data_IF_176869458623
#
_entry.id   IF_176869458623
#
_cell.length_a   1.000
_cell.length_b   1.000
_cell.length_c   1.000
_cell.angle_alpha   90.00
_cell.angle_beta   90.00
_cell.angle_gamma   90.00
#
_symmetry.space_group_name_H-M   'P 1'
#
loop_
_entity.id
_entity.type
_entity.pdbx_description
1 polymer ?
#
# COMPACT_ATOMS: atom_id res chain seq x y z
N UNK A 1 14.99 -13.15 -1.44
CA UNK A 1 14.07 -11.98 -1.06
C UNK A 1 14.62 -12.11 0.73
N UNK A 2 14.34 -10.16 0.99
CA UNK A 2 14.66 -10.64 2.05
C UNK A 2 13.08 -9.59 2.84
N UNK A 3 13.02 -10.15 4.17
CA UNK A 3 11.76 -9.17 5.13
C UNK A 3 12.44 -8.17 5.57
N UNK A 4 11.86 -7.68 5.82
CA UNK A 4 11.76 -6.83 6.68
C UNK A 4 11.32 -6.78 8.45
N UNK A 5 12.39 -6.27 9.22
CA UNK A 5 11.83 -6.49 10.98
C UNK A 5 10.12 -6.40 10.68
N UNK A 6 9.45 -6.78 11.80
CA UNK A 6 8.24 -6.24 12.84
C UNK A 6 8.73 -4.99 13.41
N UNK A 7 7.48 -3.93 13.02
CA UNK A 7 7.33 -2.67 13.63
C UNK A 7 7.45 -3.10 15.72
N UNK A 8 8.07 -2.03 16.53
CA UNK A 8 8.21 -1.66 17.37
C UNK A 8 8.15 -0.62 18.15
N UNK A 9 7.15 -0.74 19.88
CA UNK A 9 6.85 0.89 19.88
C UNK A 9 7.95 1.83 20.16
N UNK A 10 8.02 3.17 19.22
CA UNK A 10 8.77 3.93 19.55
C UNK A 10 9.64 3.78 18.22
N UNK A 11 9.27 3.05 16.84
CA UNK A 11 9.87 2.89 15.73
C UNK A 11 8.88 4.40 15.09
N UNK A 12 9.56 5.20 14.23
CA UNK A 12 9.12 5.88 13.14
C UNK A 12 8.61 5.20 11.73
N UNK A 13 7.37 5.93 11.44
CA UNK A 13 6.47 5.24 10.29
C UNK A 13 7.03 5.96 8.89
N UNK A 14 7.44 6.30 7.96
CA UNK A 14 7.07 7.45 6.73
C UNK A 14 5.81 7.24 6.45
N UNK A 15 5.54 8.49 6.01
CA UNK A 15 3.99 8.19 5.05
C UNK A 15 4.48 8.64 3.58
N UNK A 16 3.74 7.71 3.19
CA UNK A 16 4.46 8.79 1.64
C UNK A 16 3.62 8.65 0.71
N UNK A 17 2.84 9.87 -0.40
CA UNK A 17 2.22 10.05 -1.37
C UNK A 17 3.03 9.68 -2.53
N UNK A 18 2.83 8.53 -2.76
CA UNK A 18 3.43 7.97 -4.27
C UNK A 18 2.74 8.23 -5.34
N UNK A 19 1.31 8.07 -5.10
CA UNK A 19 0.62 8.38 -6.08
C UNK A 19 -0.26 9.56 -6.63
N UNK A 20 -1.55 9.49 -5.98
CA UNK A 20 -2.54 10.37 -5.68
C UNK A 20 -1.87 11.56 -4.08
N UNK A 21 -1.85 12.68 -4.41
CA UNK A 21 -1.49 13.64 -3.41
C UNK A 21 -2.76 14.02 -2.49
N UNK A 22 -4.38 13.26 -2.41
CA UNK A 22 -5.07 13.36 -1.85
C UNK A 22 -4.79 14.01 -0.31
N UNK A 23 -4.07 13.23 -0.17
CA UNK A 23 -3.64 13.26 1.40
C UNK A 23 -3.31 14.75 2.36
N UNK A 24 -2.72 15.81 1.12
CA UNK A 24 -2.01 16.96 1.13
C UNK A 24 -3.47 18.31 0.52
N UNK A 25 -5.10 17.21 0.48
CA UNK A 25 -6.22 18.53 0.39
C UNK A 25 -6.61 18.43 1.44
N UNK A 26 -7.19 19.99 1.56
CA UNK A 26 -7.93 20.32 3.03
C UNK A 26 -9.24 19.18 3.74
N UNK A 27 -9.48 18.35 2.70
CA UNK A 27 -11.09 17.58 2.89
C UNK A 27 -10.38 16.35 3.33
N UNK A 28 -9.48 15.89 3.87
CA UNK A 28 -8.35 14.60 3.73
C UNK A 28 -7.82 15.28 5.64
N UNK A 29 -8.02 16.60 5.69
CA UNK A 29 -6.96 16.71 7.27
C UNK A 29 -7.78 15.90 8.11
N UNK A 30 -9.22 15.58 8.52
CA UNK A 30 -9.31 14.79 9.27
C UNK A 30 -9.00 13.43 9.42
N UNK A 31 -8.70 12.91 8.03
CA UNK A 31 -7.97 11.57 8.30
C UNK A 31 -6.81 11.55 8.68
N UNK A 32 -6.03 12.52 8.24
CA UNK A 32 -4.22 13.04 9.27
C UNK A 32 -4.91 12.82 10.32
N UNK A 33 -5.73 13.71 11.17
CA UNK A 33 -5.53 13.43 12.46
C UNK A 33 -5.88 12.19 13.23
N UNK A 34 -6.38 11.09 12.58
CA UNK A 34 -6.91 9.73 13.01
C UNK A 34 -6.21 9.16 12.80
N UNK A 35 -5.33 8.96 11.45
CA UNK A 35 -4.61 7.84 11.55
C UNK A 35 -3.28 8.19 12.26
N UNK A 36 -2.94 9.42 12.16
CA UNK A 36 -2.17 9.73 13.55
C UNK A 36 -2.18 9.57 14.53
N UNK A 37 -3.34 9.71 15.24
CA UNK A 37 -3.68 9.06 16.76
C UNK A 37 -3.43 7.97 16.59
N UNK A 38 -4.17 6.67 15.75
CA UNK A 38 -4.24 5.40 15.60
C UNK A 38 -2.37 5.19 16.08
N UNK A 39 -2.15 5.44 14.65
CA UNK A 39 -0.48 4.96 14.99
C UNK A 39 0.38 5.63 16.48
N UNK A 40 -0.11 6.50 16.61
CA UNK A 40 0.26 6.93 18.59
C UNK A 40 0.06 5.61 19.32
N UNK A 41 -1.52 5.20 19.44
CA UNK A 41 -2.18 4.30 20.33
C UNK A 41 -1.10 2.93 19.74
N UNK A 42 -0.71 2.58 18.69
CA UNK A 42 0.18 1.31 18.46
C UNK A 42 1.82 2.00 18.95
N UNK A 43 1.90 3.11 19.68
CA UNK A 43 3.22 2.95 20.01
C UNK A 43 4.06 3.62 19.00
N UNK A 44 3.62 4.24 17.71
CA UNK A 44 4.37 4.52 16.51
C UNK A 44 4.59 6.17 16.75
N UNK A 45 5.82 6.88 15.67
CA UNK A 45 5.80 7.92 15.59
C UNK A 45 5.65 7.83 14.23
N UNK A 46 4.90 8.58 13.25
CA UNK A 46 4.52 9.01 11.80
C UNK A 46 5.07 10.26 11.69
N UNK A 47 5.48 9.64 10.57
CA UNK A 47 6.17 11.44 9.95
C UNK A 47 5.96 11.03 8.42
N UNK A 48 5.39 12.66 8.23
CA UNK A 48 5.16 12.68 6.82
C UNK A 48 6.29 13.14 6.18
N UNK A 49 6.56 12.40 4.85
CA UNK A 49 7.95 12.89 3.89
C UNK A 49 7.76 14.57 3.47
N UNK A 50 8.22 15.11 2.97
CA UNK A 50 8.55 16.32 2.52
C UNK A 50 7.46 16.68 1.68
N UNK A 51 6.96 15.74 0.87
CA UNK A 51 5.96 15.95 -0.37
C UNK A 51 4.75 15.68 -0.08
N UNK A 52 4.89 14.51 0.64
CA UNK A 52 3.75 13.66 0.86
C UNK A 52 1.87 14.94 1.23
N UNK A 53 2.30 15.71 1.52
CA UNK A 53 1.03 16.48 1.61
C UNK A 53 1.03 17.73 1.03
N UNK A 54 1.69 17.86 -0.31
CA UNK A 54 1.83 18.76 -1.44
C UNK A 54 0.52 18.78 -2.55
N UNK A 55 -0.18 18.14 -2.16
CA UNK A 55 -1.37 18.26 -2.64
C UNK A 55 -1.56 17.52 -4.60
N UNK A 56 -2.76 17.17 -4.76
CA UNK A 56 -2.79 16.71 -5.86
C UNK A 56 -2.43 17.03 -7.10
N UNK A 57 -2.64 18.34 -7.50
CA UNK A 57 -2.36 19.22 -8.15
C UNK A 57 -0.34 19.45 -8.62
N UNK A 58 0.45 19.75 -6.98
CA UNK A 58 1.68 19.56 -7.05
C UNK A 58 2.33 17.87 -7.26
N UNK A 59 1.69 17.04 -6.86
CA UNK A 59 2.10 15.90 -7.10
C UNK A 59 2.09 14.82 -8.61
N UNK A 60 0.92 15.25 -8.69
CA UNK A 60 0.55 14.79 -10.50
C UNK A 60 1.34 15.35 -11.32
N UNK A 61 2.11 16.16 -11.69
CA UNK A 61 3.28 17.12 -12.26
C UNK A 61 4.91 16.76 -11.46
N UNK A 62 5.16 16.57 -10.74
CA UNK A 62 7.05 16.57 -9.60
C UNK A 62 6.48 15.02 -9.15
N UNK A 63 6.46 13.55 -9.93
CA UNK A 63 6.88 12.39 -9.87
C UNK A 63 8.28 12.13 -9.17
N UNK A 64 9.51 12.83 -9.43
CA UNK A 64 10.57 13.10 -8.90
C UNK A 64 10.56 13.66 -7.30
N UNK A 65 9.51 14.45 -7.19
CA UNK A 65 9.54 14.86 -5.45
C UNK A 65 8.79 13.71 -4.78
N UNK A 66 7.76 12.86 -5.38
CA UNK A 66 7.50 11.60 -5.21
C UNK A 66 8.43 10.45 -4.74
N UNK A 67 9.23 10.22 -5.92
CA UNK A 67 10.31 9.36 -5.54
C UNK A 67 11.44 9.67 -4.75
N UNK A 68 11.62 11.04 -4.95
CA UNK A 68 12.52 11.33 -3.49
C UNK A 68 12.13 11.26 -2.35
N UNK A 69 10.51 11.37 -2.01
CA UNK A 69 9.93 11.06 -0.06
C UNK A 69 10.58 9.75 -0.43
N UNK A 70 10.13 8.69 -1.17
CA UNK A 70 10.73 6.97 -0.88
C UNK A 70 12.36 6.72 -0.77
N UNK A 71 13.04 7.65 -1.51
CA UNK A 71 14.52 7.66 -1.37
C UNK A 71 14.90 8.13 -0.15
N UNK A 72 14.48 8.96 0.61
CA UNK A 72 14.83 9.66 1.43
C UNK A 72 14.63 8.67 2.60
N UNK A 73 13.26 7.86 2.80
CA UNK A 73 12.86 7.28 3.42
C UNK A 73 13.33 6.29 4.02
N UNK A 74 14.01 5.32 2.88
CA UNK A 74 15.02 4.35 2.72
C UNK A 74 16.11 4.75 3.16
N UNK A 75 16.50 5.99 3.29
CA UNK A 75 18.13 6.74 3.25
C UNK A 75 17.98 6.65 5.14
N UNK A 76 16.63 7.25 5.40
CA UNK A 76 16.43 7.52 7.09
C UNK A 76 17.04 6.18 7.87
N UNK A 77 18.03 5.90 8.45
CA UNK A 77 18.02 4.99 9.69
C UNK A 77 16.94 5.06 10.62
N UNK A 78 16.38 6.17 10.77
CA UNK A 78 15.27 6.20 12.20
C UNK A 78 13.90 5.66 11.77
N UNK A 79 13.86 5.81 10.25
CA UNK A 79 12.52 4.54 9.79
C UNK A 79 12.48 3.78 10.30
N UNK A 80 11.52 2.75 10.40
CA UNK A 80 11.62 1.80 10.22
C UNK A 80 10.19 0.80 9.26
N UNK A 81 9.67 1.50 9.06
CA UNK A 81 8.60 1.28 7.86
C UNK A 81 7.82 2.45 7.08
N UNK A 82 7.20 2.10 6.00
CA UNK A 82 6.78 3.18 4.96
C UNK A 82 5.28 2.83 4.84
N UNK A 83 4.62 3.77 4.88
CA UNK A 83 3.11 3.34 4.68
C UNK A 83 2.81 4.61 3.47
N UNK A 84 1.95 3.80 2.78
CA UNK A 84 1.33 4.22 1.14
C UNK A 84 0.00 5.46 1.82
N UNK A 85 0.29 6.73 1.45
CA UNK A 85 -1.10 7.53 1.76
C UNK A 85 -2.26 7.22 1.60
N UNK A 86 -2.49 6.86 0.07
CA UNK A 86 -3.16 6.18 -0.59
C UNK A 86 -2.40 5.54 -2.06
N UNK A 87 -3.74 4.56 -3.12
CA UNK A 87 -3.22 4.33 -4.26
C UNK A 87 -3.43 5.84 -4.91
N UNK A 88 -3.95 5.62 -6.58
CA UNK A 88 -4.00 6.75 -7.50
C UNK A 88 -3.82 5.92 -8.82
N UNK A 89 -3.23 6.54 -9.54
CA UNK A 89 -3.27 5.58 -11.01
C UNK A 89 -2.19 5.97 -11.72
N UNK A 90 -0.59 6.32 -11.26
CA UNK A 90 0.36 7.03 -12.25
C UNK A 90 1.86 6.57 -11.46
N UNK A 91 1.96 5.41 -10.25
CA UNK A 91 2.85 5.51 -9.92
C UNK A 91 4.09 4.94 -10.35
N UNK A 92 3.76 4.50 -11.75
CA UNK A 92 4.83 3.48 -12.12
C UNK A 92 5.94 5.09 -12.86
N UNK A 93 5.26 5.92 -13.27
CA UNK A 93 6.34 7.23 -13.40
C UNK A 93 7.70 7.30 -12.08
N UNK A 94 6.89 6.49 -11.25
CA UNK A 94 8.56 7.04 -9.57
C UNK A 94 9.50 5.87 -10.58
N UNK A 95 9.30 5.08 -11.06
CA UNK A 95 10.21 3.54 -11.99
C UNK A 95 11.58 4.11 -12.32
N UNK A 96 11.80 5.50 -13.57
CA UNK A 96 13.22 5.82 -13.98
C UNK A 96 13.71 6.58 -12.73
N UNK A 97 13.32 7.24 -11.70
CA UNK A 97 14.07 7.80 -10.73
C UNK A 97 14.10 7.15 -9.67
N UNK A 98 13.67 5.51 -9.64
CA UNK A 98 13.99 4.76 -8.48
C UNK A 98 15.13 3.39 -8.79
N UNK A 99 14.58 3.32 -9.96
CA UNK A 99 15.06 1.85 -10.82
C UNK A 99 16.94 2.36 -11.26
N UNK A 100 16.97 3.29 -11.92
CA UNK A 100 18.30 3.88 -12.07
C UNK A 100 19.39 4.60 -10.76
N UNK A 101 18.46 4.51 -9.71
CA UNK A 101 19.36 5.36 -8.15
C UNK A 101 20.30 3.81 -7.66
N UNK A 102 21.22 3.46 -8.14
CA UNK A 102 22.09 3.13 -7.35
C UNK A 102 22.16 2.69 -5.63
N UNK A 103 22.32 3.80 -5.44
CA UNK A 103 22.50 4.34 -3.70
C UNK A 103 20.97 3.62 -3.52
N UNK A 104 19.73 4.21 -3.98
CA UNK A 104 18.46 3.49 -3.43
C UNK A 104 18.13 2.02 -3.86
N UNK A 105 18.17 1.51 -4.48
CA UNK A 105 18.55 -0.22 -4.85
C UNK A 105 19.10 -1.08 -3.96
N UNK A 106 20.59 -0.16 -3.76
CA UNK A 106 21.72 -0.72 -2.62
C UNK A 106 20.71 -0.93 -0.93
N UNK A 107 20.23 0.56 -0.88
CA UNK A 107 19.78 1.00 0.19
C UNK A 107 18.80 -0.09 0.51
N UNK A 108 17.77 -0.67 -0.19
CA UNK A 108 16.66 -1.15 -0.43
C UNK A 108 17.26 -2.60 0.44
N UNK A 109 18.56 -3.35 -0.44
CA UNK A 109 18.74 -4.30 -0.28
C UNK A 109 19.36 -4.55 1.29
N UNK A 110 20.08 -3.48 1.60
CA UNK A 110 21.35 -3.40 2.86
C UNK A 110 20.13 -3.42 4.14
N UNK A 111 19.17 -2.47 4.01
CA UNK A 111 18.56 -1.93 4.99
C UNK A 111 16.99 -2.59 4.50
N UNK A 112 16.26 -3.38 4.73
CA UNK A 112 14.84 -3.46 4.27
C UNK A 112 14.42 -3.20 5.28
N UNK A 113 12.72 -2.67 4.65
CA UNK A 113 11.50 -1.62 5.78
C UNK A 113 10.64 -2.15 5.48
N UNK A 114 9.68 -2.80 6.26
CA UNK A 114 8.42 -2.58 6.23
C UNK A 114 7.92 -1.42 4.96
N UNK A 115 7.06 -1.79 4.33
CA UNK A 115 6.00 -1.10 3.01
C UNK A 115 4.90 -1.45 3.09
N UNK A 116 3.85 -1.30 2.82
CA UNK A 116 2.29 -1.80 2.90
C UNK A 116 1.71 -0.17 2.32
N UNK A 117 0.88 -0.43 1.55
CA UNK A 117 -0.28 -0.05 0.61
C UNK A 117 -1.16 -1.12 -0.57
N UNK A 118 -2.06 -0.67 -1.07
CA UNK A 118 -2.73 -1.35 -2.38
C UNK A 118 -3.02 -0.36 -3.09
N UNK A 119 -4.15 -1.03 -4.15
CA UNK A 119 -4.70 -0.33 -5.65
C UNK A 119 -3.29 -0.11 -6.19
N UNK A 120 -3.31 1.05 -6.54
CA UNK A 120 -1.89 1.91 -7.79
C UNK A 120 -0.51 1.32 -7.23
N UNK A 121 -0.56 1.16 -5.63
CA UNK A 121 1.01 1.06 -4.99
C UNK A 121 1.30 -0.95 -5.44
N UNK A 122 0.71 -1.25 -6.32
CA UNK A 122 0.82 -2.69 -6.79
C UNK A 122 2.20 -2.86 -7.67
N UNK A 123 2.74 -1.42 -8.50
CA UNK A 123 3.71 -1.33 -9.02
C UNK A 123 4.60 -1.05 -8.30
N UNK A 124 4.67 -0.66 -7.25
CA UNK A 124 5.65 -0.60 -6.15
C UNK A 124 6.00 -1.77 -5.76
N UNK A 125 4.76 -2.74 -5.53
CA UNK A 125 5.04 -4.21 -4.64
C UNK A 125 5.87 -4.73 -5.84
N UNK A 126 5.39 -4.60 -7.21
CA UNK A 126 6.70 -5.27 -8.20
C UNK A 126 8.10 -4.70 -8.25
N UNK A 127 8.10 -3.73 -8.56
CA UNK A 127 9.10 -2.94 -8.13
C UNK A 127 10.33 -3.31 -7.10
N UNK A 128 9.49 -3.81 -5.77
CA UNK A 128 10.24 -4.23 -4.52
C UNK A 128 10.35 -5.41 -4.54
N UNK A 129 9.33 -6.00 -5.27
CA UNK A 129 9.78 -7.85 -5.79
C UNK A 129 11.13 -7.95 -6.53
N UNK A 130 10.89 -7.29 -7.21
CA UNK A 130 12.38 -7.09 -8.29
C UNK A 130 14.00 -6.84 -7.83
N UNK A 131 13.67 -5.91 -6.92
CA UNK A 131 15.03 -5.50 -5.55
C UNK A 131 15.29 -6.30 -4.87
N UNK A 132 14.09 -7.46 -4.30
CA UNK A 132 14.26 -8.60 -3.47
C UNK A 132 13.96 -8.26 -2.04
N UNK A 133 13.08 -7.37 -1.69
CA UNK A 133 12.20 -6.93 -1.04
C UNK A 133 10.84 -7.38 -1.15
N UNK A 134 10.55 -8.27 0.02
CA UNK A 134 9.31 -8.50 0.54
C UNK A 134 8.66 -7.71 1.13
N UNK A 135 7.34 -7.33 0.70
CA UNK A 135 6.43 -5.55 1.19
C UNK A 135 4.81 -6.77 1.12
N UNK A 136 4.24 -5.61 2.30
CA UNK A 136 2.56 -6.12 1.96
C UNK A 136 1.51 -5.19 1.53
N UNK A 137 1.10 -5.97 0.65
CA UNK A 137 -0.37 -5.65 0.20
C UNK A 137 -1.18 -5.65 0.72
N UNK A 138 -1.77 -4.35 1.35
CA UNK A 138 -2.33 -4.29 2.31
C UNK A 138 -2.75 -2.38 2.95
N UNK A 139 -3.01 -2.43 4.35
CA UNK A 139 -3.60 -1.03 4.71
C UNK A 139 -2.52 0.15 4.45
N UNK A 140 -3.22 1.44 3.54
CA UNK A 140 -2.69 2.23 3.65
C UNK A 140 -3.55 3.16 4.57
N UNK A 141 -2.85 4.53 4.15
CA UNK A 141 -3.03 5.53 5.57
C UNK A 141 -4.38 6.22 5.44
N UNK A 142 -5.01 7.06 4.45
CA UNK A 142 -6.20 7.50 4.51
C UNK A 142 -7.38 6.55 4.79
N UNK A 143 -7.46 5.06 4.33
CA UNK A 143 -8.20 4.13 3.95
C UNK A 143 -8.99 3.26 5.25
N UNK A 144 -7.42 3.29 5.63
CA UNK A 144 -7.43 2.46 6.71
C UNK A 144 -6.90 2.92 8.15
N UNK A 145 -5.64 3.52 8.01
CA UNK A 145 -5.40 3.99 9.61
C UNK A 145 -6.39 5.47 9.05
N UNK A 146 -6.66 6.05 9.05
CA UNK A 146 -7.50 7.51 8.41
C UNK A 146 -9.13 7.16 8.53
N UNK A 147 -9.60 6.04 8.24
CA UNK A 147 -11.10 5.42 8.45
C UNK A 147 -11.89 6.41 9.49
N UNK A 148 -12.96 6.96 8.84
CA UNK A 148 -13.84 7.82 9.81
C UNK A 148 -14.59 7.39 10.80
N UNK A 149 -14.76 5.77 11.02
CA UNK A 149 -15.28 5.67 12.06
C UNK A 149 -14.70 5.56 13.19
N UNK A 150 -14.91 4.80 14.18
CA UNK A 150 -14.66 4.82 15.66
C UNK A 150 -13.68 4.22 15.55
N UNK A 151 -13.36 3.35 15.23
CA UNK A 151 -12.44 2.20 15.19
C UNK A 151 -12.12 1.86 13.74
N UNK A 152 -10.84 1.55 13.22
CA UNK A 152 -10.31 0.91 11.97
C UNK A 152 -11.17 -0.87 11.74
N UNK A 153 -11.60 -1.30 10.08
CA UNK A 153 -12.44 -2.32 10.02
C UNK A 153 -11.86 -3.31 10.43
N UNK A 154 -12.69 -4.35 11.64
CA UNK A 154 -12.11 -5.60 12.02
C UNK A 154 -10.73 -6.23 11.72
N UNK A 155 -10.72 -6.72 9.84
CA UNK A 155 -10.36 -7.12 9.46
C UNK A 155 -8.90 -6.49 8.93
N UNK A 156 -9.01 -5.27 8.56
CA UNK A 156 -8.10 -4.01 8.04
C UNK A 156 -6.83 -4.11 9.68
N UNK A 157 -7.75 -3.67 10.62
CA UNK A 157 -7.06 -3.42 12.32
C UNK A 157 -6.60 -4.76 12.51
N UNK A 158 -6.72 -6.30 12.27
CA UNK A 158 -5.92 -7.46 12.40
C UNK A 158 -4.93 -7.12 11.40
N UNK A 159 -4.84 -7.25 10.17
CA UNK A 159 -3.72 -6.57 9.02
C UNK A 159 -2.79 -5.90 9.67
N UNK A 160 -3.11 -4.66 10.11
CA UNK A 160 -2.02 -4.02 10.32
C UNK A 160 -1.13 -4.37 11.57
N UNK A 161 -2.33 -4.68 13.13
CA UNK A 161 -1.19 -5.36 13.89
C UNK A 161 -0.54 -6.80 13.25
N UNK A 162 -0.56 -7.28 12.49
CA UNK A 162 0.22 -8.13 11.63
C UNK A 162 1.69 -7.95 11.65
N UNK A 163 1.79 -6.60 11.61
CA UNK A 163 3.16 -5.55 11.31
C UNK A 163 4.02 -5.35 12.19
N UNK A 164 3.13 -5.74 13.87
CA UNK A 164 4.39 -5.57 14.82
C UNK A 164 4.52 -6.22 15.44
N UNK A 165 5.54 -6.21 15.93
CA UNK A 165 5.88 -7.40 17.36
C UNK A 165 5.05 -7.42 18.57
N UNK A 166 4.98 -9.24 18.62
CA UNK A 166 4.56 -9.83 19.40
C UNK A 166 2.83 -10.39 18.80
N UNK A 167 2.64 -9.78 17.61
CA UNK A 167 1.46 -10.31 16.86
C UNK A 167 1.89 -11.41 16.06
N UNK A 168 2.12 -12.75 15.91
CA UNK A 168 2.50 -13.67 14.90
C UNK A 168 1.25 -14.07 14.21
N UNK A 169 0.48 -13.61 13.76
CA UNK A 169 -0.26 -14.33 12.72
C UNK A 169 0.28 -13.70 11.35
N UNK A 170 0.37 -14.91 10.94
CA UNK A 170 1.14 -15.37 9.26
C UNK A 170 0.26 -15.88 8.14
N UNK A 171 -1.39 -15.87 9.08
CA UNK A 171 -2.15 -16.68 8.38
C UNK A 171 -3.26 -15.40 7.26
N UNK A 172 -3.50 -15.91 6.06
CA UNK A 172 -4.23 -14.82 5.90
C UNK A 172 -5.61 -15.52 5.58
N UNK A 173 -6.91 -15.45 6.38
CA UNK A 173 -7.37 -15.89 6.47
C UNK A 173 -9.03 -15.25 5.77
N UNK A 174 -9.87 -15.86 5.36
CA UNK A 174 -10.53 -14.77 4.48
C UNK A 174 -12.02 -14.20 5.65
N UNK A 175 -12.42 -13.08 5.48
CA UNK A 175 -13.23 -12.35 6.10
C UNK A 175 -14.39 -13.28 5.90
N UNK A 176 -15.26 -12.60 7.72
CA UNK A 176 -16.60 -13.30 7.71
C UNK A 176 -17.60 -12.51 7.55
N UNK A 177 -17.29 -10.76 7.04
CA UNK A 177 -17.92 -9.88 7.09
C UNK A 177 -17.48 -9.16 6.02
N UNK A 178 -18.17 -8.32 5.26
CA UNK A 178 -17.71 -7.30 4.32
C UNK A 178 -18.54 -6.16 4.55
N UNK A 179 -18.15 -4.91 4.06
CA UNK A 179 -18.80 -3.83 3.92
C UNK A 179 -19.02 -2.90 3.31
N UNK A 180 -20.03 -1.92 2.87
CA UNK A 180 -20.36 -1.19 2.13
C UNK A 180 -19.33 0.32 1.95
N UNK A 181 -19.29 0.54 0.56
CA UNK A 181 -18.23 1.59 0.15
C UNK A 181 -19.11 2.81 0.80
N UNK A 182 -18.27 3.62 1.33
CA UNK A 182 -18.44 4.80 2.39
C UNK A 182 -18.27 5.44 1.48
N UNK A 183 -19.86 6.38 1.42
CA UNK A 183 -20.60 7.28 0.02
C UNK A 183 -19.99 8.63 0.59
N UNK A 184 -20.24 8.92 1.96
CA UNK A 184 -20.15 10.70 3.10
C UNK A 184 -18.35 10.28 3.49
N UNK A 185 -17.50 10.89 2.95
CA UNK A 185 -16.22 11.20 3.65
C UNK A 185 -16.14 12.45 4.58
N UNK A 186 -16.90 13.29 4.42
CA UNK A 186 -16.71 14.53 5.25
C UNK A 186 -16.31 14.75 6.91
N UNK A 187 -16.16 15.77 7.15
CA UNK A 187 -16.04 15.59 8.56
C UNK A 187 -17.14 15.08 9.54
N UNK A 188 -18.21 16.13 8.97
CA UNK A 188 -19.61 15.58 9.80
C UNK A 188 -19.83 14.20 9.87
N UNK A 189 -19.51 13.40 8.65
CA UNK A 189 -19.66 11.53 8.65
C UNK A 189 -18.42 11.04 9.83
N UNK A 190 -17.77 11.68 10.64
CA UNK A 190 -16.88 11.24 11.77
C UNK A 190 -17.99 10.33 12.86
N UNK A 191 -17.09 9.25 13.24
CA UNK A 191 -17.76 8.49 14.14
C UNK A 191 -19.26 7.38 13.05
N UNK A 192 -19.49 7.89 11.90
CA UNK A 192 -20.17 6.68 11.28
C UNK A 192 -20.10 5.47 10.69
N UNK A 193 -20.47 4.90 11.28
CA UNK A 193 -20.49 2.97 10.89
C UNK A 193 -20.62 2.86 9.09
N UNK A 194 -19.69 1.80 8.55
CA UNK A 194 -20.15 1.70 7.40
C UNK A 194 -21.12 0.44 7.49
N UNK A 195 -21.83 0.13 6.55
CA UNK A 195 -22.74 -0.87 6.78
C UNK A 195 -21.97 -2.33 6.07
N UNK A 196 -22.48 -3.11 7.38
CA UNK A 196 -21.71 -4.68 7.50
C UNK A 196 -22.59 -5.53 7.08
N UNK A 197 -22.17 -6.66 6.16
CA UNK A 197 -22.93 -7.98 5.54
C UNK A 197 -21.89 -8.86 6.05
N UNK A 198 -23.00 -10.01 6.18
CA UNK A 198 -22.06 -11.38 6.28
C UNK A 198 -21.34 -12.35 5.06
N UNK A 199 -20.25 -12.42 4.84
CA UNK A 199 -19.62 -13.19 3.97
C UNK A 199 -20.33 -14.09 3.68
N UNK A 200 -20.44 -15.35 3.03
CA UNK A 200 -20.94 -16.59 3.32
C UNK A 200 -20.08 -17.81 2.67
N UNK A 201 -19.14 -17.32 1.78
CA UNK A 201 -18.62 -18.20 1.00
C UNK A 201 -16.79 -18.31 1.38
N UNK A 202 -16.71 -17.14 1.15
CA UNK A 202 -14.85 -16.73 1.89
C UNK A 202 -14.17 -17.54 0.70
N UNK A 203 -13.05 -17.63 0.98
CA UNK A 203 -12.35 -18.40 0.06
C UNK A 203 -12.44 -19.75 -0.69
N UNK A 204 -12.81 -19.45 -1.99
CA UNK A 204 -13.27 -20.71 -2.86
C UNK A 204 -11.74 -21.27 -3.58
N UNK A 205 -11.78 -22.56 -3.57
CA UNK A 205 -10.64 -23.02 -4.65
C UNK A 205 -11.34 -23.12 -5.97
N UNK A 206 -11.07 -22.54 -7.01
CA UNK A 206 -11.65 -22.75 -8.71
C UNK A 206 -11.23 -23.64 -9.30
N UNK A 207 -9.88 -23.70 -8.99
CA UNK A 207 -8.97 -24.43 -9.93
C UNK A 207 -7.21 -24.57 -9.35
N UNK A 208 -6.72 -26.29 -9.72
CA UNK A 208 -5.51 -26.53 -8.83
C UNK A 208 -5.91 -27.28 -7.36
N UNK A 209 -4.57 -27.76 -6.83
CA UNK A 209 -4.62 -28.30 -5.44
C UNK A 209 -4.91 -27.55 -4.08
N UNK A 210 -5.73 -28.39 -3.28
CA UNK A 210 -5.53 -27.49 -1.92
C UNK A 210 -4.67 -27.12 -1.34
N UNK A 211 -3.45 -27.65 -1.79
CA UNK A 211 -2.11 -27.06 -1.30
C UNK A 211 -1.55 -27.01 -2.27
N UNK A 212 -0.59 -25.63 -2.36
CA UNK A 212 0.59 -25.13 -3.58
C UNK A 212 1.35 -24.35 -2.26
N UNK A 213 2.58 -24.61 -3.26
CA UNK A 213 3.68 -23.74 -2.38
C UNK A 213 4.58 -22.70 -3.76
N UNK A 214 4.80 -21.48 -3.55
CA UNK A 214 5.42 -20.52 -4.10
C UNK A 214 5.52 -19.40 -3.79
N UNK A 215 6.09 -18.11 -4.25
CA UNK A 215 5.90 -16.96 -3.81
C UNK A 215 4.60 -16.52 -4.05
N UNK A 216 3.63 -15.87 -3.54
CA UNK A 216 2.69 -14.48 -3.32
C UNK A 216 2.92 -13.55 -3.68
N UNK A 217 2.93 -13.26 -5.35
CA UNK A 217 2.93 -11.91 -5.94
C UNK A 217 1.22 -11.52 -6.48
N UNK A 218 1.24 -10.22 -6.87
CA UNK A 218 -0.07 -10.07 -7.24
C UNK A 218 -0.21 -8.43 -6.56
N UNK A 219 -1.61 -7.75 -6.60
CA UNK A 219 -2.14 -6.73 -5.98
C UNK A 219 -3.74 -6.26 -6.78
N UNK A 220 -3.85 -5.00 -7.17
CA UNK A 220 -4.95 -4.76 -7.95
C UNK A 220 -5.38 -4.93 -9.47
N UNK A 221 -6.03 -6.03 -9.66
CA UNK A 221 -6.23 -6.54 -10.76
C UNK A 221 -6.38 -5.02 -11.83
N UNK A 222 -7.00 -4.08 -11.82
CA UNK A 222 -6.92 -2.98 -12.28
C UNK A 222 -5.63 -2.37 -13.05
N UNK A 223 -4.81 -2.21 -11.62
CA UNK A 223 -3.48 -1.76 -12.21
C UNK A 223 -2.89 -2.62 -12.94
N UNK A 224 -3.02 -3.87 -12.70
CA UNK A 224 -2.44 -4.78 -13.38
C UNK A 224 -2.78 -4.88 -15.23
N UNK A 225 -4.14 -4.89 -14.87
CA UNK A 225 -4.44 -4.40 -16.57
C UNK A 225 -4.64 -3.43 -16.92
N UNK A 226 -4.12 -2.21 -16.59
CA UNK A 226 -4.14 -0.77 -16.94
C UNK A 226 -2.28 -0.85 -17.56
N UNK A 227 -1.31 -1.40 -16.74
CA UNK A 227 0.02 -1.74 -17.12
C UNK A 227 0.17 -2.92 -18.55
N UNK A 228 -0.67 -3.83 -18.64
CA UNK A 228 -0.49 -4.35 -19.33
C UNK A 228 -1.40 -4.15 -20.70
N UNK A 229 -2.39 -3.12 -21.18
CA UNK A 229 -3.21 -2.92 -22.32
C UNK A 229 -3.01 -1.09 -22.65
N UNK A 230 -2.23 0.14 -21.72
CA UNK A 230 -1.95 0.70 -21.51
C UNK A 230 -3.43 1.55 -21.59
N UNK A 231 -4.43 1.35 -21.11
CA UNK A 231 -5.69 1.70 -20.88
C UNK A 231 -5.59 2.78 -20.34
N UNK A 232 -4.88 3.20 -19.49
CA UNK A 232 -5.03 4.95 -18.83
C UNK A 232 -3.64 5.32 -19.53
N UNK A 233 -2.84 5.48 -19.14
CA UNK A 233 -1.65 5.81 -20.30
C UNK A 233 -0.66 5.40 -20.66
N UNK A 234 -0.67 5.93 -22.80
CA UNK A 234 0.10 5.11 -23.07
C UNK A 234 1.54 4.56 -23.09
N UNK A 235 2.55 5.04 -22.34
CA UNK A 235 3.87 4.70 -22.14
C UNK A 235 3.67 3.82 -20.86
N UNK A 236 2.84 3.39 -19.86
CA UNK A 236 2.72 2.52 -18.41
C UNK A 236 3.37 1.79 -18.47
N UNK A 237 3.11 0.94 -19.95
CA UNK A 237 3.42 -0.57 -20.23
C UNK A 237 4.97 -0.83 -20.65
N UNK A 238 5.16 0.48 -20.94
CA UNK A 238 6.55 0.86 -21.84
C UNK A 238 7.70 0.82 -20.66
N UNK A 239 7.54 1.73 -19.68
CA UNK A 239 8.33 1.97 -18.61
C UNK A 239 8.58 0.64 -17.69
N UNK A 240 7.05 0.00 -17.40
CA UNK A 240 7.64 -1.37 -16.59
C UNK A 240 8.16 -2.31 -17.09
N UNK A 241 7.96 -2.80 -18.33
CA UNK A 241 8.71 -3.47 -19.27
C UNK A 241 10.73 -3.39 -18.97
N UNK A 242 10.66 -1.86 -19.25
CA UNK A 242 11.80 -1.61 -19.38
C UNK A 242 12.27 -2.36 -17.97
N UNK A 243 12.05 -2.06 -17.16
CA UNK A 243 12.62 -2.54 -15.57
C UNK A 243 11.99 -4.16 -15.06
N UNK A 244 11.73 -4.80 -16.38
CA UNK A 244 11.44 -5.96 -15.85
C UNK A 244 10.34 -6.47 -14.99
N UNK A 245 9.62 -5.38 -14.93
CA UNK A 245 8.57 -5.87 -13.71
C UNK A 245 7.78 -6.89 -13.22
N UNK A 246 7.59 -7.20 -15.04
CA UNK A 246 6.42 -8.71 -14.83
C UNK A 246 7.22 -9.75 -14.44
N UNK A 247 6.55 -10.36 -13.46
CA UNK A 247 7.12 -12.25 -12.86
C UNK A 247 7.38 -12.73 -14.04
N UNK A 248 8.01 -13.44 -14.26
CA UNK A 248 8.22 -14.77 -14.52
C UNK A 248 7.14 -15.58 -14.68
N UNK A 249 7.12 -16.77 -15.04
CA UNK A 249 5.87 -17.89 -14.72
C UNK A 249 6.00 -18.90 -13.64
N UNK A 250 6.60 -18.36 -13.01
CA UNK A 250 6.83 -19.61 -11.96
C UNK A 250 6.00 -18.69 -10.61
N UNK A 251 5.51 -17.50 -10.30
CA UNK A 251 4.74 -17.23 -9.45
C UNK A 251 3.68 -17.04 -9.33
N UNK A 252 2.82 -17.46 -8.17
CA UNK A 252 1.79 -17.51 -8.28
C UNK A 252 1.30 -15.73 -7.69
N UNK A 253 0.38 -15.40 -9.00
CA UNK A 253 -0.62 -14.47 -9.18
C UNK A 253 -2.03 -14.70 -8.05
N UNK A 254 -1.80 -13.24 -7.15
CA UNK A 254 -2.78 -13.33 -6.26
C UNK A 254 -3.56 -12.04 -6.86
N UNK A 255 -4.82 -11.72 -6.71
CA UNK A 255 -5.63 -10.81 -7.02
C UNK A 255 -6.60 -10.28 -6.31
N UNK A 256 -6.51 -9.40 -5.46
CA UNK A 256 -7.37 -9.02 -4.66
C UNK A 256 -9.02 -8.74 -5.58
N UNK A 257 -9.94 -9.29 -5.16
CA UNK A 257 -11.03 -8.85 -5.75
C UNK A 257 -11.21 -6.92 -5.35
N UNK A 258 -11.47 -6.07 -6.19
CA UNK A 258 -11.83 -5.05 -6.07
C UNK A 258 -13.43 -4.73 -5.54
N UNK A 259 -13.41 -3.90 -4.44
CA UNK A 259 -14.82 -3.72 -4.08
C UNK A 259 -15.75 -2.78 -5.23
N UNK A 260 -15.10 -2.41 -6.08
CA UNK A 260 -15.92 -1.93 -7.21
C UNK A 260 -15.87 -3.00 -8.52
N UNK A 261 -15.58 -4.04 -8.39
CA UNK A 261 -16.32 -5.02 -9.15
C UNK A 261 -17.85 -5.34 -9.00
N UNK A 262 -18.24 -4.95 -10.29
CA UNK A 262 -19.57 -5.19 -10.28
C UNK A 262 -19.97 -6.68 -10.13
N UNK A 263 -20.49 -7.26 -9.63
CA UNK A 263 -21.30 -8.37 -9.16
C UNK A 263 -21.19 -9.05 -11.23
#
# INVERSE_FOLDING_TARGET
MQYARKLRKGDKVAIVSLSSGMLGEEFCSHNIEIGVKRLKEYGLEPVFMPNALKGIEYLQTHPQARAKDLKDAFLDNSIAGIICAIGGDDTYRLLPYLMEDEKFIKTVEEHPKLFTGFSDTTINHLMFYKLGLSTYYGPNFICDLGEIADEMLPYTKRAFESYLEGNESDEIISSDTWYEEREDFSRAAIGTKRKAHKEERGFELLQGSEIFQGGLLGGCLESLYDVLTNSRYEDEKEVCERYDLFPNKDCLLYTSPSPRDPK
#
